data_IF_835540480993
#
_entry.id   IF_835540480993
#
_cell.length_a   1.000
_cell.length_b   1.000
_cell.length_c   1.000
_cell.angle_alpha   90.00
_cell.angle_beta   90.00
_cell.angle_gamma   90.00
#
_symmetry.space_group_name_H-M   'P 1'
#
loop_
_entity.id
_entity.type
_entity.pdbx_description
1 polymer ?
#
# COMPACT_ATOMS: atom_id res chain seq x y z
N UNK A 1 -26.86 3.80 -16.09
CA UNK A 1 -26.08 4.63 -16.07
C UNK A 1 -24.76 4.91 -16.65
N UNK A 2 -24.09 5.71 -17.74
CA UNK A 2 -22.61 5.48 -17.94
C UNK A 2 -22.00 5.22 -16.67
N UNK A 3 -21.02 4.17 -16.51
CA UNK A 3 -19.78 4.38 -15.69
C UNK A 3 -18.96 5.41 -16.04
N UNK A 4 -18.93 6.21 -14.89
CA UNK A 4 -18.15 7.18 -14.74
C UNK A 4 -16.40 7.01 -15.42
N UNK A 5 -16.19 7.22 -16.51
CA UNK A 5 -14.79 7.30 -16.98
C UNK A 5 -13.49 6.75 -16.08
N UNK A 6 -13.85 7.63 -15.02
CA UNK A 6 -13.03 6.93 -13.82
C UNK A 6 -13.08 5.30 -13.10
N UNK A 7 -14.08 5.02 -13.04
CA UNK A 7 -14.46 3.27 -12.88
C UNK A 7 -13.66 2.28 -14.43
N UNK A 8 -14.30 2.97 -15.35
CA UNK A 8 -13.93 2.02 -16.79
C UNK A 8 -12.48 2.30 -16.55
N UNK A 9 -11.71 2.98 -16.52
CA UNK A 9 -9.83 3.19 -16.23
C UNK A 9 -9.60 2.19 -15.39
N UNK A 10 -10.19 2.41 -14.25
CA UNK A 10 -9.84 1.45 -12.84
C UNK A 10 -9.72 -0.19 -13.44
N UNK A 11 -10.83 -0.52 -13.65
CA UNK A 11 -11.33 -1.49 -14.49
C UNK A 11 -10.52 -2.33 -15.44
N UNK A 12 -9.85 -1.35 -16.61
CA UNK A 12 -9.27 -1.83 -17.58
C UNK A 12 -7.60 -1.56 -16.83
N UNK A 13 -7.25 -0.60 -16.07
CA UNK A 13 -5.69 -1.14 -15.41
C UNK A 13 -5.95 -2.49 -14.81
N UNK A 14 -7.00 -2.64 -13.93
CA UNK A 14 -6.90 -4.03 -13.35
C UNK A 14 -6.62 -5.30 -14.45
N UNK A 15 -7.14 -4.99 -15.29
CA UNK A 15 -7.67 -6.46 -16.12
C UNK A 15 -6.53 -6.30 -16.86
N UNK A 16 -5.24 -4.57 -17.40
CA UNK A 16 -4.23 -5.20 -17.86
C UNK A 16 -3.04 -5.79 -17.31
N UNK A 17 -3.06 -5.23 -15.96
CA UNK A 17 -2.04 -5.56 -14.66
C UNK A 17 -2.24 -7.20 -14.41
N UNK A 18 -3.63 -7.65 -14.08
CA UNK A 18 -4.03 -9.20 -14.37
C UNK A 18 -3.64 -9.97 -15.44
N UNK A 19 -3.76 -9.52 -16.53
CA UNK A 19 -3.43 -9.96 -17.69
C UNK A 19 -1.48 -9.93 -17.83
N UNK A 20 -1.18 -9.23 -17.50
CA UNK A 20 0.16 -9.21 -17.13
C UNK A 20 1.44 -9.90 -16.33
N UNK A 21 0.52 -10.30 -15.15
CA UNK A 21 1.03 -10.88 -14.44
C UNK A 21 0.85 -12.27 -14.59
N UNK A 22 -0.52 -13.08 -15.40
CA UNK A 22 -0.60 -13.85 -15.89
C UNK A 22 0.74 -14.38 -17.07
N UNK A 23 0.53 -13.41 -17.88
CA UNK A 23 1.66 -13.69 -19.03
C UNK A 23 3.00 -13.89 -18.49
N UNK A 24 3.48 -13.35 -17.28
CA UNK A 24 5.11 -13.83 -16.74
C UNK A 24 4.95 -15.47 -16.09
N UNK A 25 3.84 -15.96 -15.93
CA UNK A 25 3.61 -16.80 -15.32
C UNK A 25 3.05 -18.11 -16.04
N UNK A 26 2.86 -17.42 -17.43
CA UNK A 26 2.57 -18.75 -18.84
C UNK A 26 3.30 -20.06 -18.81
N UNK A 27 4.69 -19.99 -18.74
CA UNK A 27 5.23 -21.00 -18.72
C UNK A 27 4.93 -22.14 -17.90
N UNK A 28 4.79 -21.63 -16.31
CA UNK A 28 4.90 -22.89 -14.90
C UNK A 28 3.69 -23.10 -15.08
N UNK A 29 2.27 -22.14 -15.30
CA UNK A 29 0.97 -21.99 -15.00
C UNK A 29 0.05 -21.91 -16.03
N UNK A 30 -0.59 -23.60 -16.14
CA UNK A 30 -1.17 -23.64 -17.48
C UNK A 30 -2.76 -23.03 -17.14
N UNK A 31 -2.90 -22.26 -16.12
CA UNK A 31 -4.32 -21.63 -15.54
C UNK A 31 -4.11 -20.19 -16.88
N UNK A 32 -2.58 -19.89 -16.89
CA UNK A 32 -2.13 -17.93 -17.03
C UNK A 32 -3.44 -18.06 -18.10
N UNK A 33 -2.86 -18.94 -19.23
CA UNK A 33 -4.29 -19.03 -20.60
C UNK A 33 -5.33 -17.84 -20.75
N UNK A 34 -6.07 -19.00 -19.72
CA UNK A 34 -7.41 -18.83 -19.65
C UNK A 34 -7.45 -17.20 -18.52
N UNK A 35 -6.75 -16.94 -17.60
CA UNK A 35 -6.81 -15.67 -17.08
C UNK A 35 -6.39 -14.31 -18.32
N UNK A 36 -5.32 -14.86 -19.08
CA UNK A 36 -5.40 -13.85 -20.33
C UNK A 36 -6.70 -13.65 -21.19
N UNK A 37 -7.22 -14.61 -21.83
CA UNK A 37 -8.66 -14.27 -21.97
C UNK A 37 -9.41 -13.65 -21.21
N UNK A 38 -9.69 -14.08 -20.11
CA UNK A 38 -10.81 -13.76 -19.09
C UNK A 38 -10.53 -11.56 -18.85
N UNK A 39 -9.67 -11.55 -18.76
CA UNK A 39 -8.91 -10.42 -18.79
C UNK A 39 -9.78 -9.17 -20.16
N UNK A 40 -8.74 -10.42 -21.10
CA UNK A 40 -9.31 -9.77 -22.40
C UNK A 40 -10.97 -9.45 -22.45
N UNK A 41 -11.91 -10.36 -22.00
CA UNK A 41 -13.10 -9.99 -22.14
C UNK A 41 -13.63 -8.84 -20.96
N UNK A 42 -12.83 -8.76 -19.71
CA UNK A 42 -13.23 -7.69 -18.63
C UNK A 42 -12.73 -6.36 -19.53
N UNK A 43 -11.62 -5.78 -20.08
CA UNK A 43 -11.09 -4.85 -21.12
C UNK A 43 -12.01 -4.26 -22.06
N UNK A 44 -12.43 -5.15 -22.94
CA UNK A 44 -13.70 -4.99 -23.95
C UNK A 44 -15.07 -4.46 -23.48
N UNK A 45 -15.45 -5.31 -22.24
CA UNK A 45 -16.60 -4.98 -21.46
C UNK A 45 -16.56 -3.39 -21.50
N UNK A 46 -15.25 -2.63 -20.94
CA UNK A 46 -15.63 -1.26 -20.57
C UNK A 46 -15.04 -0.62 -21.59
N UNK A 47 -15.16 -0.71 -22.92
CA UNK A 47 -14.42 -0.39 -24.59
C UNK A 47 -15.76 -0.16 -25.07
N UNK A 48 -15.81 0.79 -25.83
CA UNK A 48 -17.11 1.15 -27.20
C UNK A 48 -16.43 -0.11 -27.64
N UNK A 49 -17.98 -0.72 -28.60
CA UNK A 49 -17.69 -2.01 -29.65
C UNK A 49 -16.73 -1.72 -30.16
N UNK A 50 -16.20 -2.81 -30.63
CA UNK A 50 -14.81 -2.97 -32.00
C UNK A 50 -13.49 -2.15 -31.63
N UNK A 51 -13.42 -0.89 -29.85
CA UNK A 51 -12.19 -0.84 -29.76
C UNK A 51 -11.68 -1.71 -28.74
N UNK A 52 -10.28 -1.26 -28.59
CA UNK A 52 -8.92 -1.84 -28.34
C UNK A 52 -9.05 -3.24 -28.74
N UNK A 53 -7.79 -4.04 -28.20
CA UNK A 53 -7.27 -5.18 -29.11
C UNK A 53 -8.46 -5.93 -29.40
N UNK A 54 -8.40 -7.04 -30.73
CA UNK A 54 -9.49 -7.90 -31.39
C UNK A 54 -8.78 -9.03 -30.41
N UNK A 55 -7.69 -9.71 -30.11
CA UNK A 55 -7.27 -10.79 -29.61
C UNK A 55 -6.63 -10.53 -28.11
N UNK A 56 -6.67 -12.33 -27.20
CA UNK A 56 -5.38 -11.78 -26.24
C UNK A 56 -4.27 -11.74 -26.17
N UNK A 57 -3.66 -11.92 -27.93
CA UNK A 57 -2.02 -11.75 -27.87
C UNK A 57 -1.91 -10.31 -28.20
N UNK A 58 -3.01 -9.63 -29.43
CA UNK A 58 -2.82 -8.09 -29.24
C UNK A 58 -2.82 -7.61 -28.09
N UNK A 59 -3.98 -7.64 -27.11
CA UNK A 59 -3.70 -7.23 -25.81
C UNK A 59 -2.40 -7.21 -25.38
N UNK A 60 -1.96 -8.66 -25.01
CA UNK A 60 -0.55 -8.71 -24.83
C UNK A 60 0.72 -7.76 -25.57
N UNK A 61 0.86 -7.44 -26.87
CA UNK A 61 1.73 -6.63 -27.55
C UNK A 61 1.34 -5.22 -27.33
N UNK A 62 -0.24 -4.72 -26.65
CA UNK A 62 -0.30 -3.59 -26.07
C UNK A 62 0.51 -3.47 -24.66
N UNK A 63 0.43 -4.31 -24.05
CA UNK A 63 0.87 -4.07 -22.70
C UNK A 63 2.23 -3.06 -22.55
N UNK A 64 3.56 -3.21 -22.99
CA UNK A 64 4.18 -2.49 -23.55
C UNK A 64 4.30 -0.94 -23.93
N UNK A 65 2.94 -0.82 -24.36
CA UNK A 65 2.27 0.51 -24.95
C UNK A 65 1.85 1.48 -23.79
N UNK A 66 1.72 2.58 -23.61
CA UNK A 66 1.17 3.36 -22.59
C UNK A 66 -0.51 3.39 -22.58
N UNK A 67 -1.10 3.14 -21.94
CA UNK A 67 -2.79 2.90 -22.01
C UNK A 67 -2.96 3.65 -22.82
N UNK A 68 -2.97 5.13 -22.60
CA UNK A 68 -3.83 6.44 -23.23
C UNK A 68 -3.18 6.23 -24.43
N UNK A 69 -2.38 5.54 -25.65
CA UNK A 69 -2.37 5.19 -26.64
C UNK A 69 -3.25 4.65 -27.75
N UNK A 70 -3.89 3.42 -27.15
CA UNK A 70 -4.30 2.35 -27.68
C UNK A 70 -5.72 2.33 -26.69
N UNK A 71 -6.39 2.70 -25.64
CA UNK A 71 -7.86 2.62 -24.84
C UNK A 71 -8.30 4.29 -25.02
N UNK A 72 -9.66 4.38 -25.73
CA UNK A 72 -10.01 5.28 -26.04
C UNK A 72 -10.93 6.07 -24.76
N UNK A 73 -10.29 6.54 -23.73
CA UNK A 73 -10.64 7.16 -22.43
C UNK A 73 -10.39 8.71 -22.99
N UNK A 74 -11.33 9.41 -22.29
CA UNK A 74 -11.12 10.60 -22.16
C UNK A 74 -9.92 11.24 -20.98
N UNK A 75 -9.25 10.89 -21.31
CA UNK A 75 -7.52 11.03 -20.34
C UNK A 75 -7.21 12.18 -19.90
N UNK A 76 -8.16 13.43 -20.63
CA UNK A 76 -7.49 14.92 -19.95
C UNK A 76 -8.94 14.88 -18.62
N UNK A 77 -9.56 14.21 -18.41
CA UNK A 77 -10.28 14.19 -17.05
C UNK A 77 -10.14 13.17 -16.16
N UNK A 78 -9.07 12.37 -16.80
CA UNK A 78 -8.24 11.22 -15.75
C UNK A 78 -7.28 11.96 -15.31
N UNK A 79 -6.64 10.94 -13.92
CA UNK A 79 -5.44 11.46 -13.71
C UNK A 79 -3.91 10.61 -14.50
N UNK A 80 -3.43 11.73 -15.26
CA UNK A 80 -2.34 11.54 -15.75
C UNK A 80 -1.69 10.06 -15.57
N UNK A 81 -1.23 9.89 -14.86
CA UNK A 81 -0.88 8.35 -14.16
C UNK A 81 -1.64 7.07 -14.53
N UNK A 82 -2.64 6.81 -14.63
CA UNK A 82 -3.18 6.13 -15.33
C UNK A 82 -3.14 5.52 -17.05
N UNK A 83 -3.37 6.72 -17.47
CA UNK A 83 -3.31 6.78 -18.61
C UNK A 83 -1.50 6.69 -19.14
N UNK A 84 -0.50 7.03 -18.54
CA UNK A 84 0.69 6.93 -18.68
C UNK A 84 1.12 5.29 -18.26
N UNK A 85 0.57 4.92 -17.41
CA UNK A 85 0.63 3.26 -17.14
C UNK A 85 1.20 2.32 -18.32
N UNK A 86 2.07 1.91 -18.04
CA UNK A 86 2.99 0.67 -19.13
C UNK A 86 2.90 -0.43 -18.39
N UNK A 87 2.47 -1.42 -18.68
CA UNK A 87 2.06 -2.80 -17.72
C UNK A 87 3.44 -3.52 -18.10
N UNK A 88 4.26 -3.90 -19.11
CA UNK A 88 4.97 -5.00 -19.33
C UNK A 88 6.23 -3.69 -20.05
N UNK A 89 7.61 -4.90 -19.73
CA UNK A 89 8.34 -3.66 -20.48
C UNK A 89 8.77 -4.48 -21.11
N UNK A 90 9.41 -4.33 -22.19
CA UNK A 90 10.07 -4.99 -24.06
C UNK A 90 10.30 -5.72 -23.82
N UNK A 91 10.81 -6.84 -22.82
CA UNK A 91 11.09 -8.17 -22.54
C UNK A 91 10.25 -8.94 -21.98
N UNK A 92 8.96 -8.26 -21.84
CA UNK A 92 7.81 -9.06 -20.81
C UNK A 92 7.72 -9.55 -19.71
N UNK A 93 8.56 -8.41 -18.45
CA UNK A 93 8.56 -8.16 -17.40
C UNK A 93 7.62 -7.18 -16.87
N UNK A 94 7.13 -7.08 -15.69
CA UNK A 94 5.97 -6.11 -14.88
C UNK A 94 7.04 -4.55 -14.54
N UNK A 95 6.30 -4.02 -15.02
CA UNK A 95 7.24 -2.30 -15.23
C UNK A 95 6.63 -1.91 -13.76
N UNK A 96 7.47 -1.10 -12.83
CA UNK A 96 7.54 -0.57 -11.46
C UNK A 96 6.19 0.07 -11.56
N UNK A 97 5.31 0.64 -12.70
CA UNK A 97 4.41 1.73 -12.83
C UNK A 97 3.08 0.70 -12.39
N UNK A 98 3.45 -0.71 -13.17
CA UNK A 98 2.48 -1.47 -12.98
C UNK A 98 2.23 -2.41 -11.71
N UNK A 99 3.49 -2.35 -10.73
CA UNK A 99 3.12 -2.59 -9.74
C UNK A 99 2.60 -1.49 -8.96
N UNK A 100 2.65 -0.26 -9.36
CA UNK A 100 2.30 1.19 -8.67
C UNK A 100 0.60 1.19 -8.89
N UNK A 101 0.27 0.92 -10.05
CA UNK A 101 -1.27 0.99 -10.43
C UNK A 101 -1.82 -0.42 -9.82
N UNK A 102 -1.32 -1.59 -9.95
CA UNK A 102 -2.35 -2.65 -8.89
C UNK A 102 -1.97 -2.27 -7.55
N UNK A 103 -1.15 -1.28 -6.94
CA UNK A 103 -1.19 -0.94 -5.58
C UNK A 103 -2.79 -0.04 -5.16
N UNK A 104 -2.54 1.04 -6.41
CA UNK A 104 -3.28 1.97 -6.64
C UNK A 104 -5.03 2.08 -6.87
N UNK A 105 -5.13 1.30 -8.06
CA UNK A 105 -6.16 1.21 -9.27
C UNK A 105 -7.07 0.00 -9.28
N UNK A 106 -6.86 -0.67 -8.58
CA UNK A 106 -7.37 -2.32 -8.37
C UNK A 106 -8.68 -1.73 -8.47
N UNK A 107 -9.48 -2.34 -9.06
CA UNK A 107 -11.31 -2.38 -8.58
C UNK A 107 -11.56 -3.96 -8.44
N UNK A 108 -12.22 -4.26 -7.96
CA UNK A 108 -12.82 -5.65 -7.35
C UNK A 108 -13.95 -5.81 -8.61
N UNK A 109 -13.16 -6.73 -9.70
CA UNK A 109 -13.20 -7.44 -10.91
C UNK A 109 -14.80 -8.19 -10.47
N UNK A 110 -14.84 -8.89 -9.95
CA UNK A 110 -15.93 -9.84 -9.53
C UNK A 110 -16.46 -9.66 -8.07
N UNK A 111 -18.02 -10.01 -8.10
CA UNK A 111 -18.38 -9.77 -6.61
C UNK A 111 -17.93 -9.59 -5.39
N UNK A 112 -18.44 -9.42 -4.40
CA UNK A 112 -18.24 -9.42 -2.92
C UNK A 112 -18.24 -10.85 -2.19
N UNK A 113 -18.46 -12.09 -3.10
CA UNK A 113 -18.54 -13.83 -2.88
C UNK A 113 -17.38 -14.07 -2.51
N UNK A 114 -16.46 -13.27 -3.60
CA UNK A 114 -14.89 -13.68 -4.19
C UNK A 114 -15.02 -15.16 -4.65
N UNK A 115 -16.45 -15.89 -5.33
CA UNK A 115 -16.38 -17.25 -5.79
C UNK A 115 -15.70 -17.41 -7.34
N UNK A 116 -15.68 -16.35 -7.83
CA UNK A 116 -14.97 -16.49 -8.81
C UNK A 116 -13.77 -16.21 -9.20
N UNK A 117 -12.95 -15.93 -8.23
CA UNK A 117 -11.32 -15.48 -8.21
C UNK A 117 -10.57 -17.03 -8.45
N UNK A 118 -10.28 -17.85 -9.55
CA UNK A 118 -9.80 -18.56 -9.65
C UNK A 118 -8.77 -18.51 -9.93
N UNK A 119 -8.06 -17.13 -10.24
CA UNK A 119 -6.57 -17.08 -9.68
C UNK A 119 -5.88 -17.09 -8.39
N UNK A 120 -6.80 -17.38 -7.58
CA UNK A 120 -6.92 -17.26 -5.82
C UNK A 120 -5.32 -18.41 -5.30
N UNK A 121 -4.69 -18.80 -5.96
CA UNK A 121 -4.01 -20.00 -5.78
C UNK A 121 -2.46 -19.63 -6.69
N UNK A 122 -2.44 -18.74 -7.33
CA UNK A 122 -0.71 -19.03 -8.20
C UNK A 122 -0.65 -17.72 -8.63
N UNK A 123 -1.65 -16.57 -8.69
CA UNK A 123 -1.37 -14.99 -9.04
C UNK A 123 -0.99 -14.64 -7.92
N UNK A 124 0.02 -13.89 -7.91
CA UNK A 124 0.44 -12.77 -6.73
C UNK A 124 -0.93 -12.07 -6.34
N UNK A 125 -1.10 -11.80 -4.89
CA UNK A 125 -1.94 -10.95 -3.99
C UNK A 125 -2.07 -10.42 -4.07
N UNK A 126 -1.01 -8.97 -4.79
CA UNK A 126 -1.26 -7.83 -5.22
C UNK A 126 -2.18 -7.53 -6.41
N UNK A 127 -2.39 -8.32 -7.14
CA UNK A 127 -2.73 -7.92 -8.79
C UNK A 127 -4.19 -9.03 -8.52
N UNK A 128 -4.47 -9.06 -7.08
CA UNK A 128 -6.16 -10.32 -6.93
C UNK A 128 -7.13 -9.30 -5.99
N UNK A 129 -6.31 -8.87 -4.80
CA UNK A 129 -7.40 -8.51 -3.58
C UNK A 129 -6.79 -6.74 -4.08
N UNK A 130 -7.91 -6.14 -3.98
CA UNK A 130 -7.78 -4.85 -3.89
C UNK A 130 -7.63 -4.44 -2.10
N UNK A 131 -7.23 -3.04 -1.88
CA UNK A 131 -6.87 -2.94 -0.62
C UNK A 131 -8.02 -2.87 0.35
N UNK A 132 -8.86 -2.84 -0.07
CA UNK A 132 -10.07 -2.86 0.42
C UNK A 132 -10.31 -4.07 1.36
N UNK A 133 -10.44 -5.29 -0.03
CA UNK A 133 -10.33 -6.67 0.16
C UNK A 133 -9.34 -6.93 1.21
N UNK A 134 -8.08 -6.85 1.26
CA UNK A 134 -7.55 -7.00 2.32
C UNK A 134 -7.25 -6.33 3.33
N UNK A 135 -8.05 -5.11 3.55
CA UNK A 135 -8.06 -4.68 4.96
C UNK A 135 -9.22 -5.18 5.25
N UNK A 136 -10.33 -5.36 4.61
CA UNK A 136 -11.75 -5.67 5.15
C UNK A 136 -11.41 -7.42 5.64
N UNK A 137 -10.72 -8.30 5.42
CA UNK A 137 -10.37 -9.64 5.55
C UNK A 137 -9.56 -9.22 7.20
N UNK A 138 -8.35 -8.76 6.94
CA UNK A 138 -7.70 -8.30 8.39
C UNK A 138 -8.02 -7.93 9.35
N UNK A 139 -8.82 -6.56 9.18
CA UNK A 139 -10.01 -5.80 10.13
C UNK A 139 -11.26 -6.49 10.54
N UNK A 140 -11.80 -7.44 10.18
CA UNK A 140 -13.09 -8.38 9.98
C UNK A 140 -12.41 -9.40 11.53
N UNK A 141 -11.08 -10.06 11.14
CA UNK A 141 -10.66 -10.60 12.31
C UNK A 141 -10.05 -9.93 13.76
N UNK A 142 -9.25 -8.65 13.68
CA UNK A 142 -8.97 -7.64 14.74
C UNK A 142 -9.79 -7.18 15.39
N UNK A 143 -11.05 -6.82 14.60
CA UNK A 143 -12.50 -5.90 15.12
C UNK A 143 -12.91 -7.10 16.27
N UNK A 144 -12.87 -8.34 16.00
CA UNK A 144 -13.56 -9.33 16.51
C UNK A 144 -13.48 -9.21 18.70
N UNK A 145 -12.51 -8.15 18.74
CA UNK A 145 -12.07 -7.96 20.26
C UNK A 145 -12.36 -6.53 20.27
N UNK A 146 -12.70 -6.04 21.47
CA UNK A 146 -12.99 -4.68 22.28
C UNK A 146 -11.36 -3.90 22.07
N UNK A 147 -11.97 -2.28 22.35
CA UNK A 147 -11.00 -1.35 21.32
C UNK A 147 -9.27 -1.78 22.25
N UNK A 148 -8.97 -2.13 23.28
CA UNK A 148 -7.40 -2.67 23.47
C UNK A 148 -7.30 -3.52 22.92
N UNK A 149 -7.91 -4.62 22.24
CA UNK A 149 -7.25 -5.85 21.39
C UNK A 149 -7.49 -5.09 19.89
N UNK A 150 -8.08 -4.21 19.22
CA UNK A 150 -7.90 -3.44 18.35
C UNK A 150 -6.98 -3.06 18.59
N UNK A 151 -6.38 -2.10 19.00
CA UNK A 151 -5.36 -0.96 19.10
C UNK A 151 -4.14 -1.83 19.26
N UNK A 152 -4.01 -3.22 20.10
CA UNK A 152 -3.25 -4.06 20.42
C UNK A 152 -2.35 -5.25 18.64
N UNK A 153 -3.56 -5.20 18.41
CA UNK A 153 -3.06 -6.18 16.96
C UNK A 153 -3.01 -4.93 15.28
N UNK A 154 -3.70 -3.89 15.72
CA UNK A 154 -3.14 -2.33 14.94
C UNK A 154 -1.69 -2.58 15.26
N UNK A 155 -1.28 -2.11 16.22
CA UNK A 155 0.35 -1.42 16.28
C UNK A 155 1.24 -2.71 16.32
N UNK A 156 0.58 -3.91 16.29
CA UNK A 156 1.39 -5.31 15.67
C UNK A 156 2.00 -5.61 14.27
N UNK A 157 0.73 -5.60 13.42
CA UNK A 157 1.04 -5.33 11.87
C UNK A 157 1.94 -4.40 11.55
N UNK A 158 1.31 -3.03 12.03
CA UNK A 158 1.95 -1.63 11.97
C UNK A 158 3.86 -2.35 12.30
N UNK A 159 3.95 -2.45 13.54
CA UNK A 159 5.02 -1.87 14.17
C UNK A 159 6.11 -3.32 13.69
N UNK A 160 5.44 -4.69 13.32
CA UNK A 160 6.57 -5.73 13.58
C UNK A 160 6.34 -6.69 12.43
N UNK A 161 6.66 -6.10 11.10
CA UNK A 161 6.32 -6.70 9.77
C UNK A 161 7.15 -8.14 9.66
N UNK A 162 7.87 -8.34 10.34
CA UNK A 162 8.49 -9.57 9.78
C UNK A 162 9.45 -10.20 11.39
N UNK A 163 9.69 -11.56 11.29
CA UNK A 163 10.62 -12.17 12.45
C UNK A 163 10.57 -13.43 12.54
N UNK A 164 11.58 -14.14 13.68
CA UNK A 164 11.65 -15.75 13.29
C UNK A 164 9.83 -15.44 14.23
N UNK A 165 9.51 -17.28 13.83
CA UNK A 165 7.90 -17.51 14.58
C UNK A 165 8.50 -17.21 16.03
N UNK A 166 9.36 -17.36 16.66
CA UNK A 166 9.67 -17.54 18.31
C UNK A 166 9.49 -15.99 18.52
N UNK A 167 9.72 -14.81 17.93
CA UNK A 167 10.10 -12.90 18.08
C UNK A 167 8.80 -13.13 18.08
N UNK A 168 8.04 -13.82 16.95
CA UNK A 168 6.46 -13.30 16.52
C UNK A 168 5.89 -13.52 17.67
N UNK A 169 5.64 -14.54 18.26
CA UNK A 169 5.49 -15.03 19.51
C UNK A 169 5.41 -14.27 20.63
N UNK A 170 6.46 -14.48 20.83
CA UNK A 170 6.99 -13.41 22.03
C UNK A 170 6.13 -11.84 21.96
N UNK A 171 6.05 -11.49 20.50
CA UNK A 171 5.76 -9.91 20.53
C UNK A 171 4.37 -9.72 20.50
N UNK A 172 3.48 -10.87 19.87
CA UNK A 172 1.81 -11.50 20.29
C UNK A 172 1.66 -11.05 21.51
N UNK A 173 2.35 -11.91 22.30
CA UNK A 173 2.41 -12.05 24.12
C UNK A 173 2.49 -10.52 24.89
N UNK A 174 3.88 -10.24 24.38
CA UNK A 174 4.09 -8.50 24.97
C UNK A 174 3.23 -7.41 24.51
N UNK A 175 2.43 -7.62 23.46
CA UNK A 175 1.33 -6.49 22.69
C UNK A 175 0.18 -6.79 23.18
N UNK A 176 -0.35 -8.19 23.84
CA UNK A 176 -1.95 -8.52 24.27
C UNK A 176 -2.40 -8.68 22.97
N UNK A 177 -1.81 -9.00 22.05
CA UNK A 177 -2.38 -9.09 20.61
C UNK A 177 -3.17 -10.69 20.60
N UNK A 178 -4.31 -10.74 19.49
CA UNK A 178 -4.63 -11.80 18.98
C UNK A 178 -3.64 -12.87 18.14
N UNK A 179 -3.57 -13.86 18.10
CA UNK A 179 -2.13 -14.44 17.13
C UNK A 179 -3.21 -14.50 16.12
N UNK A 180 -2.46 -13.53 14.75
CA UNK A 180 -3.19 -13.97 12.85
C UNK A 180 -2.36 -14.63 11.79
N UNK A 181 -3.34 -15.22 11.18
CA UNK A 181 -2.91 -16.07 10.43
C UNK A 181 -2.18 -15.38 9.10
N UNK A 182 -1.38 -14.19 8.94
CA UNK A 182 -0.89 -13.17 8.50
C UNK A 182 0.65 -13.33 7.88
N UNK A 183 1.44 -13.60 8.77
CA UNK A 183 2.96 -13.91 8.56
C UNK A 183 3.59 -15.37 8.08
N UNK A 184 4.54 -15.72 6.79
CA UNK A 184 3.61 -16.62 5.55
C UNK A 184 5.98 -16.66 5.64
N UNK A 185 6.50 -17.59 5.14
CA UNK A 185 7.53 -17.39 4.38
C UNK A 185 8.34 -16.34 3.87
N UNK A 186 9.21 -15.99 4.13
CA UNK A 186 9.79 -14.19 3.49
C UNK A 186 10.12 -15.22 1.61
N UNK A 187 9.17 -14.33 0.79
CA UNK A 187 9.54 -14.66 -0.62
C UNK A 187 11.02 -15.17 -1.55
N UNK A 188 11.37 -16.11 -1.79
CA UNK A 188 12.53 -15.95 -2.16
C UNK A 188 13.23 -14.90 -3.07
N UNK A 189 12.77 -14.06 -3.57
CA UNK A 189 12.88 -12.99 -4.78
C UNK A 189 14.00 -11.48 -3.42
N UNK A 190 13.27 -11.93 -2.18
CA UNK A 190 13.64 -10.76 -0.97
C UNK A 190 15.03 -11.68 -0.19
N UNK A 191 15.11 -13.12 -0.87
CA UNK A 191 16.38 -13.63 0.00
C UNK A 191 17.86 -13.65 -0.97
N UNK A 192 18.91 -13.39 -0.41
CA UNK A 192 20.39 -13.64 -1.34
C UNK A 192 20.47 -15.20 -0.63
N UNK A 193 20.92 -16.07 -1.31
CA UNK A 193 21.37 -17.13 -1.05
C UNK A 193 22.96 -17.50 -1.19
N UNK A 194 23.87 -17.79 -0.46
CA UNK A 194 25.06 -18.44 -0.80
C UNK A 194 25.39 -19.50 0.23
N UNK A 195 26.46 -19.36 0.65
CA UNK A 195 27.01 -19.89 2.49
C UNK A 195 25.52 -20.04 3.73
N UNK A 196 25.04 -18.80 3.42
CA UNK A 196 24.29 -18.73 4.60
C UNK A 196 23.14 -18.25 3.61
N UNK A 197 22.16 -18.11 3.96
CA UNK A 197 20.49 -16.92 3.33
C UNK A 197 20.51 -15.47 4.08
N UNK A 198 21.14 -14.57 3.39
CA UNK A 198 20.75 -13.20 3.54
C UNK A 198 19.18 -12.34 3.24
N UNK A 199 19.03 -11.27 4.32
CA UNK A 199 17.72 -10.40 4.13
C UNK A 199 17.98 -8.71 4.48
N UNK A 200 17.57 -8.29 3.92
CA UNK A 200 18.03 -6.97 4.38
C UNK A 200 16.69 -6.25 4.53
N UNK A 201 16.49 -5.93 5.81
CA UNK A 201 14.75 -4.82 6.05
C UNK A 201 15.32 -3.62 5.75
N UNK A 202 13.62 -2.74 4.90
CA UNK A 202 14.01 -1.42 4.74
C UNK A 202 13.98 -0.41 5.79
N UNK A 203 14.70 0.25 5.81
CA UNK A 203 15.59 1.25 7.15
C UNK A 203 13.82 2.10 7.43
N UNK A 204 13.03 2.37 6.60
CA UNK A 204 11.51 2.67 7.20
C UNK A 204 10.89 1.76 7.93
N UNK A 205 9.91 0.80 6.65
CA UNK A 205 9.37 -0.04 6.81
C UNK A 205 9.79 -1.33 7.88
N UNK A 206 10.88 -1.57 7.88
CA UNK A 206 11.38 -2.93 8.66
C UNK A 206 11.07 -3.69 7.28
N UNK A 207 10.39 -3.62 6.58
CA UNK A 207 9.60 -5.40 5.65
C UNK A 207 11.11 -5.05 4.90
N UNK A 208 11.09 -6.68 4.38
CA UNK A 208 12.64 -7.40 3.94
C UNK A 208 12.56 -6.65 2.14
N UNK A 209 13.60 -6.30 1.85
CA UNK A 209 13.50 -5.46 0.60
C UNK A 209 13.76 -6.64 -0.45
N UNK A 210 13.17 -6.31 -1.78
CA UNK A 210 12.96 -7.21 -3.09
C UNK A 210 14.45 -6.86 -3.44
N UNK A 211 15.35 -8.37 -4.02
CA UNK A 211 16.63 -8.19 -4.70
C UNK A 211 16.38 -8.50 -6.00
N UNK A 212 16.69 -7.71 -6.96
CA UNK A 212 16.45 -7.64 -8.08
C UNK A 212 17.40 -7.45 -9.17
N UNK A 213 18.20 -8.48 -9.69
CA UNK A 213 19.82 -7.90 -10.18
C UNK A 213 20.83 -7.38 -9.64
N UNK A 214 20.74 -7.86 -8.28
CA UNK A 214 21.91 -7.06 -7.56
C UNK A 214 21.29 -5.43 -6.77
N UNK A 215 20.00 -5.48 -6.91
CA UNK A 215 19.70 -4.60 -6.05
C UNK A 215 19.04 -4.54 -5.56
N UNK A 216 18.62 -4.25 -3.99
CA UNK A 216 17.70 -4.05 -3.27
C UNK A 216 16.87 -3.02 -3.11
N UNK A 217 15.25 -3.29 -3.07
CA UNK A 217 14.56 -1.82 -3.29
C UNK A 217 13.58 -2.48 -2.22
N UNK A 218 12.92 -1.70 -1.51
CA UNK A 218 11.72 -1.37 -0.74
C UNK A 218 10.61 -1.05 -1.90
N UNK A 219 9.53 -1.97 -1.81
CA UNK A 219 8.86 -2.08 -2.58
C UNK A 219 7.37 -1.18 -2.58
N UNK A 220 7.64 -0.14 -1.27
CA UNK A 220 6.84 1.01 -1.08
C UNK A 220 7.43 2.04 -1.58
N UNK A 221 6.86 2.89 -2.85
CA UNK A 221 8.19 3.74 -3.77
C UNK A 221 8.04 5.06 -2.71
N UNK A 222 7.31 5.57 -1.89
CA UNK A 222 7.78 6.58 -1.06
C UNK A 222 8.83 6.72 0.16
N UNK A 223 9.17 5.24 0.20
CA UNK A 223 10.60 5.08 1.09
C UNK A 223 11.96 5.21 0.12
N UNK A 224 11.93 5.09 -0.94
CA UNK A 224 12.49 5.42 -1.92
C UNK A 224 13.95 4.61 -1.71
N UNK A 225 14.37 3.44 -0.99
CA UNK A 225 14.99 2.93 0.13
C UNK A 225 15.52 1.49 -1.24
N UNK A 226 16.94 1.99 -1.60
CA UNK A 226 17.30 1.46 -3.04
C UNK A 226 18.88 1.09 -2.81
N UNK A 227 19.56 0.01 -2.71
CA UNK A 227 20.81 0.05 -2.47
C UNK A 227 21.62 -1.32 -3.66
N UNK A 228 22.43 -0.97 -3.51
CA UNK A 228 23.43 -2.48 -4.86
C UNK A 228 23.85 -3.20 -3.86
N UNK A 229 24.21 -4.42 -4.50
CA UNK A 229 24.75 -5.17 -3.95
C UNK A 229 26.36 -5.95 -3.79
N UNK A 230 27.39 -5.42 -3.47
CA UNK A 230 28.21 -6.40 -4.65
C UNK A 230 28.85 -7.74 -3.64
N UNK A 231 28.87 -8.43 -4.12
CA UNK A 231 29.73 -9.72 -3.78
C UNK A 231 30.52 -9.30 -2.60
N UNK A 232 30.43 -9.86 -1.23
CA UNK A 232 31.89 -9.71 -0.09
C UNK A 232 32.99 -10.12 -0.89
N UNK A 233 34.25 -9.27 -0.58
CA UNK A 233 35.67 -10.14 -0.31
C UNK A 233 35.57 -11.16 0.81
N UNK A 234 34.93 -11.46 1.43
CA UNK A 234 34.67 -12.08 3.02
C UNK A 234 35.25 -13.77 2.49
N UNK A 235 35.83 -14.50 2.74
CA UNK A 235 36.23 -15.41 2.36
C UNK A 235 35.71 -16.48 3.45
N UNK A 236 35.26 -15.97 4.17
CA UNK A 236 33.95 -17.19 5.42
C UNK A 236 32.83 -16.80 5.46
N UNK A 237 32.26 -16.47 4.31
CA UNK A 237 30.43 -16.66 4.04
C UNK A 237 29.46 -15.60 4.30
N UNK A 238 30.11 -14.34 4.69
CA UNK A 238 29.82 -13.17 5.45
C UNK A 238 28.68 -12.27 4.38
N UNK A 239 27.98 -11.87 4.59
CA UNK A 239 26.65 -11.40 3.50
C UNK A 239 27.63 -10.17 2.65
N UNK A 240 27.05 -10.33 1.20
CA UNK A 240 26.82 -9.40 0.15
C UNK A 240 27.15 -7.65 0.86
N UNK A 241 27.79 -7.14 0.40
CA UNK A 241 28.57 -5.45 1.07
C UNK A 241 27.05 -4.88 0.42
N UNK A 242 26.58 -4.18 1.27
CA UNK A 242 25.65 -2.71 0.64
C UNK A 242 26.24 -1.48 -0.23
N UNK A 243 25.89 -0.89 -1.00
CA UNK A 243 26.53 -0.14 -1.86
C UNK A 243 25.16 0.72 -2.36
N UNK A 244 25.33 2.26 -2.22
CA UNK A 244 24.60 3.47 -2.57
C UNK A 244 23.21 3.62 -2.13
N UNK A 245 23.76 4.11 -0.60
CA UNK A 245 22.53 4.15 0.10
C UNK A 245 22.44 5.70 0.25
N UNK A 246 21.21 6.45 -0.36
CA UNK A 246 21.21 7.94 -0.32
C UNK A 246 20.77 8.35 1.12
N UNK A 247 21.86 9.45 1.50
CA UNK A 247 22.17 10.03 3.09
C UNK A 247 22.20 8.84 4.34
N UNK A 248 21.34 9.34 5.51
CA UNK A 248 21.32 8.26 6.96
C UNK A 248 20.73 7.17 6.39
N UNK A 249 19.88 6.80 5.43
CA UNK A 249 19.66 5.27 5.54
C UNK A 249 20.41 4.05 5.62
N UNK A 250 20.60 3.31 6.86
CA UNK A 250 21.60 2.47 7.27
C UNK A 250 20.40 1.08 7.46
N UNK A 251 20.53 0.10 6.48
CA UNK A 251 20.21 -1.30 6.66
C UNK A 251 21.33 -2.33 7.07
N UNK A 252 20.92 -3.48 7.69
CA UNK A 252 22.25 -4.13 7.88
C UNK A 252 21.69 -5.36 7.43
N UNK A 253 22.50 -6.86 6.79
CA UNK A 253 22.42 -7.92 6.63
C UNK A 253 21.59 -8.98 8.20
N UNK A 254 20.20 -9.46 7.75
CA UNK A 254 20.16 -10.52 8.71
C UNK A 254 20.14 -11.75 8.56
N UNK A 255 19.69 -12.56 9.06
CA UNK A 255 19.78 -14.32 8.77
C UNK A 255 18.72 -14.03 8.16
N UNK A 256 18.65 -14.82 7.07
CA UNK A 256 16.85 -15.03 6.75
C UNK A 256 16.22 -16.29 7.21
N UNK A 257 17.38 -17.42 7.75
CA UNK A 257 16.74 -18.81 7.92
C UNK A 257 15.64 -18.52 9.32
N UNK A 258 14.11 -19.48 8.92
CA UNK A 258 13.45 -19.58 9.96
C UNK A 258 12.66 -18.07 10.26
N UNK A 259 12.74 -17.12 9.61
CA UNK A 259 12.21 -15.43 9.29
C UNK A 259 10.83 -15.68 8.75
N UNK A 260 9.93 -15.48 8.95
CA UNK A 260 8.42 -15.20 8.32
C UNK A 260 8.49 -13.74 8.39
N UNK A 261 7.32 -13.34 7.51
CA UNK A 261 6.69 -11.77 7.02
C UNK A 261 5.57 -11.77 6.82
N UNK A 262 5.16 -10.69 7.23
CA UNK A 262 3.65 -10.49 6.96
C UNK A 262 3.22 -10.82 4.97
N UNK A 263 2.14 -10.82 5.57
CA UNK A 263 1.28 -11.26 4.16
C UNK A 263 1.61 -9.45 3.46
N UNK A 264 1.85 -9.72 2.25
CA UNK A 264 2.24 -8.63 1.30
C UNK A 264 1.34 -7.48 0.94
N UNK A 265 -0.10 -7.95 1.20
CA UNK A 265 -1.04 -7.00 1.25
C UNK A 265 -1.17 -6.67 2.49
N UNK A 266 -1.08 -7.04 3.46
CA UNK A 266 -0.88 -6.90 5.31
C UNK A 266 -0.17 -5.43 5.14
N UNK A 267 1.02 -5.92 4.71
CA UNK A 267 1.96 -5.04 5.06
C UNK A 267 1.64 -3.55 4.09
N UNK A 268 1.14 -3.74 2.89
CA UNK A 268 1.17 -3.03 1.74
C UNK A 268 -0.14 -1.60 2.38
N UNK A 269 -1.10 -2.36 2.81
CA UNK A 269 -2.51 -1.92 2.86
C UNK A 269 -2.74 -1.18 4.34
N UNK A 270 -1.81 -2.31 5.13
CA UNK A 270 -1.88 -1.88 6.70
C UNK A 270 -0.27 -1.49 7.30
N UNK A 271 0.43 -1.61 7.39
CA UNK A 271 1.47 -1.69 7.80
C UNK A 271 2.36 -0.18 7.28
N UNK A 272 2.25 -0.35 5.93
CA UNK A 272 2.58 1.08 5.29
C UNK A 272 2.07 2.63 5.84
N UNK A 273 0.85 2.48 5.51
CA UNK A 273 0.29 3.49 6.09
C UNK A 273 -0.04 4.00 7.18
N UNK A 274 -0.16 2.56 7.93
CA UNK A 274 -0.06 2.90 9.17
C UNK A 274 1.25 3.57 10.37
N UNK A 275 2.16 3.26 9.49
CA UNK A 275 3.85 4.01 9.74
C UNK A 275 3.65 5.30 9.79
N UNK A 276 2.92 6.10 9.02
CA UNK A 276 2.80 7.43 9.18
C UNK A 276 1.45 8.10 10.59
N UNK A 277 0.63 6.95 10.60
CA UNK A 277 -0.18 7.04 12.18
C UNK A 277 0.49 7.00 12.97
N UNK A 278 0.72 6.01 13.29
CA UNK A 278 2.34 5.52 14.49
C UNK A 278 3.08 6.60 14.61
N UNK A 279 3.75 7.08 13.87
CA UNK A 279 4.70 8.23 13.72
C UNK A 279 4.00 9.65 13.77
N UNK A 280 3.01 9.86 14.28
CA UNK A 280 2.45 11.13 14.35
C UNK A 280 1.84 11.00 16.13
N UNK A 281 1.21 9.63 15.99
CA UNK A 281 0.84 9.53 17.35
C UNK A 281 2.16 9.76 18.30
N UNK A 282 3.36 8.55 17.87
CA UNK A 282 4.11 9.12 18.92
C UNK A 282 5.06 10.39 18.82
N UNK A 283 5.02 11.10 18.32
CA UNK A 283 5.43 12.46 18.37
C UNK A 283 4.51 12.90 18.85
N UNK A 284 3.16 13.12 19.13
CA UNK A 284 1.86 13.69 19.86
C UNK A 284 2.22 13.18 21.24
N UNK A 285 2.39 12.14 21.52
CA UNK A 285 2.51 11.74 22.80
C UNK A 285 4.05 12.15 23.82
N UNK A 286 4.64 12.87 22.43
CA UNK A 286 6.05 13.25 23.65
C UNK A 286 5.57 14.97 23.72
N UNK A 287 4.72 15.47 23.19
CA UNK A 287 4.52 16.90 23.43
C UNK A 287 3.55 17.14 25.34
N UNK A 288 4.22 18.04 25.83
CA UNK A 288 3.40 18.12 27.05
C UNK A 288 2.18 18.94 26.67
N UNK A 289 1.14 18.21 27.78
CA UNK A 289 -0.37 18.81 27.83
C UNK A 289 -1.09 18.31 26.47
N UNK A 290 -0.59 17.40 25.60
CA UNK A 290 -1.52 16.72 25.11
C UNK A 290 -1.76 14.84 25.16
N UNK A 291 -3.23 14.64 25.56
CA UNK A 291 -3.45 13.62 25.45
C UNK A 291 -4.16 12.93 24.14
N UNK A 292 -3.32 11.94 24.19
CA UNK A 292 -3.38 10.72 22.54
C UNK A 292 -4.01 9.84 22.90
N UNK A 293 -5.72 9.47 22.13
CA UNK A 293 -5.91 8.43 21.76
C UNK A 293 -5.78 7.84 20.28
N UNK A 294 -5.34 6.54 20.38
CA UNK A 294 -4.95 5.71 19.10
C UNK A 294 -6.25 4.98 18.89
N UNK A 295 -6.14 5.01 17.14
CA UNK A 295 -7.57 3.88 16.39
C UNK A 295 -8.88 4.57 17.46
N UNK A 296 -9.47 5.28 17.67
CA UNK A 296 -10.59 5.47 18.97
C UNK A 296 -12.24 4.87 17.96
N UNK A 297 -12.81 4.41 18.92
CA UNK A 297 -14.12 3.52 18.33
C UNK A 297 -13.81 2.72 17.08
N UNK A 298 -12.86 1.88 17.35
CA UNK A 298 -12.12 0.55 16.32
C UNK A 298 -11.69 1.44 15.19
N UNK A 299 -11.42 2.27 14.78
CA UNK A 299 -10.89 3.39 14.16
C UNK A 299 -12.07 3.97 13.14
N UNK A 300 -13.09 4.78 14.04
CA UNK A 300 -14.04 5.63 13.18
C UNK A 300 -12.82 7.27 13.29
N UNK A 301 -11.57 7.38 13.90
CA UNK A 301 -10.42 7.81 12.89
C UNK A 301 -9.13 7.55 13.35
N UNK A 302 -8.02 7.87 12.71
CA UNK A 302 -7.03 7.39 13.75
C UNK A 302 -6.32 7.84 14.64
N UNK A 303 -6.18 9.02 14.86
CA UNK A 303 -5.94 9.72 16.15
C UNK A 303 -7.17 10.71 16.25
N UNK A 304 -7.15 10.63 18.07
CA UNK A 304 -7.42 11.12 19.04
C UNK A 304 -7.03 12.43 19.40
N UNK A 305 -6.62 13.79 19.29
CA UNK A 305 -5.68 14.66 20.10
C UNK A 305 -6.55 15.48 20.78
N UNK A 306 -5.90 15.44 22.26
CA UNK A 306 -6.90 16.13 23.41
C UNK A 306 -6.11 17.05 24.20
N UNK A 307 -6.09 18.27 23.73
CA UNK A 307 -5.39 19.59 24.88
C UNK A 307 -6.22 19.68 26.20
N UNK A 308 -5.57 20.54 27.14
CA UNK A 308 -5.74 20.70 28.29
C UNK A 308 -6.23 21.89 28.47
N UNK A 309 -6.91 22.41 26.87
CA UNK A 309 -7.80 23.95 26.86
C UNK A 309 -9.25 23.26 26.70
N UNK A 310 -9.32 22.20 26.71
CA UNK A 310 -10.53 21.62 25.96
C UNK A 310 -10.54 21.41 24.08
N UNK A 311 -9.67 22.01 23.43
CA UNK A 311 -9.18 21.37 22.42
C UNK A 311 -8.98 20.63 21.75
N UNK A 312 -9.54 19.82 20.54
CA UNK A 312 -9.09 18.68 19.85
C UNK A 312 -9.24 18.25 19.10
N UNK A 313 -8.93 17.32 18.17
CA UNK A 313 -8.51 16.93 16.59
C UNK A 313 -8.99 15.57 16.72
N UNK A 314 -10.23 15.18 15.85
CA UNK A 314 -10.31 13.75 15.32
C UNK A 314 -9.37 14.00 14.49
N UNK A 315 -8.13 12.93 14.15
CA UNK A 315 -7.54 13.36 12.48
C UNK A 315 -7.71 11.59 12.29
N UNK A 316 -7.80 11.88 10.75
CA UNK A 316 -7.40 10.37 9.74
C UNK A 316 -6.26 10.99 9.03
N UNK A 317 -5.35 9.81 9.37
CA UNK A 317 -3.80 9.69 7.95
C UNK A 317 -4.41 9.24 6.98
N UNK A 318 -4.26 10.12 5.75
CA UNK A 318 -4.27 9.43 4.50
C UNK A 318 -3.64 9.28 3.70
N UNK A 319 -3.40 8.02 3.16
CA UNK A 319 -1.72 7.98 2.09
C UNK A 319 -2.32 7.17 1.00
N UNK A 320 -3.52 8.03 0.21
CA UNK A 320 -4.11 7.10 -0.83
C UNK A 320 -2.69 7.99 -2.58
N UNK A 321 -2.97 7.37 -3.44
CA UNK A 321 -2.22 7.69 -4.22
C UNK A 321 -3.34 9.15 -5.26
N UNK A 322 -4.42 8.46 -5.37
CA UNK A 322 -5.40 9.13 -5.48
C UNK A 322 -6.25 10.07 -4.90
N UNK A 323 -6.28 11.34 -4.57
CA UNK A 323 -7.31 11.95 -3.42
C UNK A 323 -8.57 11.89 -4.09
N UNK A 324 -9.40 11.48 -4.82
CA UNK A 324 -10.43 11.14 -5.49
C UNK A 324 -11.42 9.84 -4.43
N UNK A 325 -10.61 9.41 -4.05
CA UNK A 325 -10.87 8.02 -3.36
C UNK A 325 -11.07 8.69 -1.98
N UNK A 326 -10.51 9.25 -1.58
CA UNK A 326 -10.14 10.02 -0.03
C UNK A 326 -11.58 10.92 -0.37
N UNK A 327 -12.25 11.66 -1.07
CA UNK A 327 -13.31 12.92 -1.62
C UNK A 327 -15.03 11.66 -1.64
N UNK A 328 -14.66 10.83 -2.83
CA UNK A 328 -15.77 9.92 -3.00
C UNK A 328 -16.12 8.77 -1.44
N UNK A 329 -15.03 8.80 -0.03
CA UNK A 329 -15.42 7.86 0.76
C UNK A 329 -14.76 8.44 1.46
N UNK A 330 -15.54 10.07 2.57
CA UNK A 330 -14.76 11.39 3.21
C UNK A 330 -14.69 10.10 4.25
N UNK A 331 -13.62 10.55 5.05
CA UNK A 331 -13.41 10.09 6.73
C UNK A 331 -14.45 10.60 7.74
N UNK A 332 -14.22 9.68 9.28
CA UNK A 332 -15.33 10.39 9.54
C UNK A 332 -14.54 11.77 10.63
N UNK A 333 -13.69 11.61 10.67
CA UNK A 333 -12.40 12.54 11.28
C UNK A 333 -12.26 14.15 10.50
N UNK A 334 -12.64 15.24 11.37
CA UNK A 334 -12.83 16.39 10.24
C UNK A 334 -11.30 16.98 9.55
N UNK A 335 -10.54 16.26 10.59
CA UNK A 335 -9.11 16.62 10.22
C UNK A 335 -8.41 15.63 9.63
N UNK A 336 -8.10 16.06 8.21
CA UNK A 336 -7.28 14.81 7.31
C UNK A 336 -6.18 15.59 7.19
N UNK A 337 -5.19 14.55 7.89
CA UNK A 337 -3.57 14.52 7.19
C UNK A 337 -2.94 13.77 6.30
N UNK A 338 -2.21 13.77 5.52
CA UNK A 338 -1.75 13.38 4.44
C UNK A 338 0.16 13.46 5.01
N UNK A 339 0.86 12.41 4.58
CA UNK A 339 2.01 12.29 4.15
C UNK A 339 2.92 13.48 3.81
N UNK A 340 4.19 14.34 3.69
CA UNK A 340 4.92 15.29 3.77
C UNK A 340 4.67 15.25 1.99
N UNK A 341 4.79 13.81 1.24
CA UNK A 341 5.25 13.94 -0.23
C UNK A 341 4.61 13.61 -0.94
N UNK A 342 2.83 13.67 -0.01
CA UNK A 342 1.48 13.85 -0.53
C UNK A 342 1.24 15.34 -0.71
N UNK A 343 1.86 16.35 -0.42
CA UNK A 343 1.76 17.99 -0.58
C UNK A 343 0.78 18.59 -1.76
N UNK A 344 0.87 17.70 -2.79
CA UNK A 344 0.66 18.16 -3.85
C UNK A 344 -0.93 17.74 -3.97
N UNK A 345 -1.59 17.12 -2.96
CA UNK A 345 -3.04 16.64 -3.13
C UNK A 345 -3.30 17.72 -2.08
N UNK A 346 -3.29 18.35 -1.17
CA UNK A 346 -3.60 19.51 -0.14
C UNK A 346 -4.72 20.43 -0.79
N UNK A 347 -4.32 20.93 -1.85
CA UNK A 347 -5.46 21.70 -2.77
C UNK A 347 -6.67 21.38 -2.91
N UNK A 348 -6.22 19.89 -3.31
CA UNK A 348 -7.82 19.08 -4.36
C UNK A 348 -8.30 18.79 -3.22
N UNK A 349 -7.83 17.60 -2.38
CA UNK A 349 -8.43 17.33 -1.09
C UNK A 349 -9.23 18.49 -0.38
N UNK A 350 -8.33 19.42 0.01
CA UNK A 350 -9.05 20.69 0.83
C UNK A 350 -10.74 21.20 -0.19
N UNK A 351 -10.35 21.43 -1.10
CA UNK A 351 -11.71 21.98 -2.27
C UNK A 351 -13.03 20.77 -2.09
N UNK A 352 -12.16 19.38 -2.46
CA UNK A 352 -13.16 18.20 -2.71
C UNK A 352 -14.12 18.03 -1.57
N UNK A 353 -13.16 18.46 -0.40
CA UNK A 353 -14.10 17.96 1.27
C UNK A 353 -15.05 19.37 1.52
N UNK A 354 -14.69 20.61 1.29
CA UNK A 354 -15.40 22.13 1.10
C UNK A 354 -16.57 21.97 1.30
N UNK A 355 -17.28 21.10 0.29
CA UNK A 355 -18.68 21.29 -0.10
C UNK A 355 -19.37 19.69 1.20
N UNK A 356 -18.57 18.97 1.68
CA UNK A 356 -18.55 18.09 2.55
C UNK A 356 -18.94 18.32 3.97
N UNK A 357 -19.41 17.56 4.61
CA UNK A 357 -19.37 17.60 6.38
C UNK A 357 -18.90 16.54 6.94
N UNK A 358 -18.61 16.18 8.10
CA UNK A 358 -18.31 15.18 8.92
C UNK A 358 -20.04 14.82 9.37
N UNK A 359 -20.18 13.26 9.61
CA UNK A 359 -21.92 13.18 10.18
C UNK A 359 -22.11 13.64 11.53
N UNK A 360 -20.93 14.78 11.95
CA UNK A 360 -22.13 15.63 13.20
C UNK A 360 -21.38 17.35 12.36
N UNK A 361 -21.55 17.38 11.29
CA UNK A 361 -21.75 18.68 10.81
C UNK A 361 -20.01 19.10 10.76
N UNK A 362 -19.29 18.79 10.78
CA UNK A 362 -18.19 19.54 10.88
C UNK A 362 -17.42 19.51 9.47
N UNK A 363 -16.47 20.99 9.57
CA UNK A 363 -15.81 20.88 8.21
C UNK A 363 -14.57 20.34 8.14
N UNK A 364 -14.18 19.98 7.38
CA UNK A 364 -12.93 19.57 7.09
C UNK A 364 -11.66 20.54 6.73
N UNK A 365 -10.69 20.07 7.38
CA UNK A 365 -9.60 20.79 7.21
C UNK A 365 -8.34 19.50 7.07
N UNK A 366 -7.46 20.28 5.93
CA UNK A 366 -6.78 19.18 5.28
C UNK A 366 -5.08 20.31 5.53
N UNK A 367 -4.24 19.01 6.18
CA UNK A 367 -2.91 19.34 6.57
C UNK A 367 -2.12 18.20 5.80
N UNK A 368 -0.85 19.00 5.57
CA UNK A 368 0.36 17.68 5.72
C UNK A 368 0.65 17.34 6.90
N UNK A 369 1.21 15.83 7.13
CA UNK A 369 1.81 15.77 8.64
C UNK A 369 2.71 17.18 9.34
N UNK A 370 3.53 17.73 8.56
CA UNK A 370 4.43 18.91 9.08
C UNK A 370 3.78 19.98 9.74
N UNK A 371 2.53 20.41 8.69
CA UNK A 371 1.60 21.52 9.03
C UNK A 371 0.87 21.05 10.22
N UNK A 372 0.27 19.80 10.57
CA UNK A 372 -0.44 19.38 11.79
C UNK A 372 0.29 19.11 12.63
N UNK A 373 1.64 18.97 12.62
CA UNK A 373 2.61 19.63 13.97
C UNK A 373 3.21 20.83 14.33
N UNK A 374 2.96 21.49 13.26
CA UNK A 374 3.30 23.09 13.57
C UNK A 374 2.20 23.54 13.83
N UNK A 375 0.65 23.17 13.42
CA UNK A 375 -0.74 23.89 14.07
C UNK A 375 -0.80 23.31 16.09
N UNK A 376 -0.02 21.98 15.66
CA UNK A 376 -0.42 21.24 17.59
C UNK A 376 0.47 22.20 18.33
N UNK A 377 2.04 22.43 17.77
CA UNK A 377 2.81 23.30 18.24
C UNK A 377 2.54 24.20 18.50
N UNK A 378 1.84 25.22 17.58
CA UNK A 378 1.32 27.01 18.12
C UNK A 378 0.26 27.23 18.57
N UNK A 379 -0.29 26.11 18.91
CA UNK A 379 -1.65 26.42 19.98
C UNK A 379 -1.12 25.91 21.25
N UNK A 380 -0.35 24.61 21.62
CA UNK A 380 0.27 24.57 22.81
C UNK A 380 1.01 25.89 23.03
N UNK A 381 1.94 26.66 22.44
CA UNK A 381 2.09 27.72 23.10
C UNK A 381 1.79 28.85 23.05
N UNK A 382 0.19 28.90 23.14
CA UNK A 382 -0.93 29.95 22.96
C UNK A 382 -0.87 30.56 21.93
N UNK A 383 -0.18 30.60 21.13
CA UNK A 383 -0.34 31.17 19.80
C UNK A 383 -1.01 31.28 18.76
N UNK A 384 -2.15 32.28 19.04
CA UNK A 384 -3.29 32.29 18.08
C UNK A 384 -3.28 31.97 16.75
N UNK A 385 -3.82 31.06 16.21
CA UNK A 385 -3.96 30.89 14.36
C UNK A 385 -3.63 31.48 13.29
#
# INVERSE_FOLDING_TARGET
MPESQHVAARRIITAALRAGAAWIHRVEEPRAWRELSRMHGVLLSSLPVGAGPSTPAEMIDLLPVRLREWVPLSWGELPSVMGDLVVLTDNGELTEEAFEAGMNYLEALYGDDGYFDLGGTWLPAWVRQTAEQTERAAFRHIRSGGQAGYVAARTMLTEVPYGTERALVEEYARRGAARMDVYGPIPSDRVWVGASSWLWPCPQCRYPMVLRAGQLRCEYPPHQSRFGLVAGSDKRGGPPVLTGGRGRLVTAAELAEGVLCLDWGVWRYITCPGLSEVGLMQWLEKQEGVRVKRWENLDEWDVGVYLADGHQWRVDVKDHQDPQTIIDRPPAGETVVVPNYRRSQVNQLQSGLDALRTPDGQRYSVFTVSRFKAAVTKRLKGLGA
#
